data_IF_916915469064
#
_entry.id   IF_916915469064
#
_cell.length_a   1.000
_cell.length_b   1.000
_cell.length_c   1.000
_cell.angle_alpha   90.00
_cell.angle_beta   90.00
_cell.angle_gamma   90.00
#
_symmetry.space_group_name_H-M   'P 1'
#
loop_
_entity.id
_entity.type
_entity.pdbx_description
1 polymer ?
#
# COMPACT_ATOMS: atom_id res chain seq x y z
N UNK A 1 35.27 3.84 22.69
CA UNK A 1 34.94 3.02 21.45
C UNK A 1 33.84 2.52 22.17
N UNK A 2 32.82 3.19 21.36
CA UNK A 2 31.07 2.70 21.60
C UNK A 2 31.05 1.50 20.78
N UNK A 3 29.85 0.74 21.19
CA UNK A 3 29.42 -0.88 20.42
C UNK A 3 28.89 0.20 19.01
N UNK A 4 29.05 -0.27 17.85
CA UNK A 4 28.09 -0.49 17.43
C UNK A 4 26.94 -1.79 17.14
N UNK A 5 25.95 -1.02 17.43
CA UNK A 5 24.76 -2.38 17.24
C UNK A 5 24.54 -2.33 15.52
N UNK A 6 24.73 -3.64 15.61
CA UNK A 6 24.58 -4.46 14.11
C UNK A 6 23.23 -4.66 14.34
N UNK A 7 22.44 -3.60 13.56
CA UNK A 7 21.27 -3.87 12.98
C UNK A 7 20.72 -5.63 12.50
N UNK A 8 20.37 -6.64 12.63
CA UNK A 8 20.15 -7.58 12.15
C UNK A 8 18.67 -7.37 11.25
N UNK A 9 18.91 -7.35 9.65
CA UNK A 9 17.40 -7.04 9.60
C UNK A 9 17.04 -8.73 9.30
N UNK A 10 15.77 -8.82 10.23
CA UNK A 10 15.30 -9.71 10.47
C UNK A 10 14.37 -10.43 8.97
N UNK A 11 14.07 -11.12 8.15
CA UNK A 11 13.43 -11.27 7.39
C UNK A 11 12.49 -11.97 7.41
N UNK A 12 11.39 -11.20 7.88
CA UNK A 12 9.70 -11.89 8.12
C UNK A 12 9.17 -11.89 7.00
N UNK A 13 9.49 -13.66 6.84
CA UNK A 13 8.46 -14.32 5.82
C UNK A 13 7.24 -14.53 6.80
N UNK A 14 6.57 -13.26 6.32
CA UNK A 14 5.43 -12.86 6.79
C UNK A 14 4.43 -13.29 5.59
N UNK A 15 4.07 -14.97 5.29
CA UNK A 15 3.19 -15.58 4.89
C UNK A 15 1.64 -15.49 5.29
N UNK A 16 0.98 -15.21 5.16
CA UNK A 16 -0.67 -15.22 5.83
C UNK A 16 -0.97 -16.48 7.02
N UNK A 17 -0.84 -16.54 8.16
CA UNK A 17 -1.34 -17.95 9.04
C UNK A 17 -2.37 -19.05 8.18
N UNK A 18 -2.41 -19.84 7.89
CA UNK A 18 -3.44 -20.21 7.06
C UNK A 18 -4.67 -21.25 8.38
N UNK A 19 -4.96 -20.34 9.08
CA UNK A 19 -6.32 -20.17 10.23
C UNK A 19 -7.47 -19.61 9.38
N UNK A 20 -7.16 -18.39 9.46
CA UNK A 20 -8.06 -16.96 8.47
C UNK A 20 -7.44 -16.80 7.07
N UNK A 21 -7.67 -16.93 5.78
CA UNK A 21 -7.52 -16.29 4.97
C UNK A 21 -7.47 -15.04 4.79
N UNK A 22 -6.07 -14.75 4.07
CA UNK A 22 -6.13 -13.17 3.61
C UNK A 22 -7.14 -12.59 3.43
N UNK A 23 -7.13 -11.40 3.77
CA UNK A 23 -8.29 -10.37 3.83
C UNK A 23 -7.72 -9.05 3.55
N UNK A 24 -8.01 -8.32 2.43
CA UNK A 24 -8.21 -6.52 2.48
C UNK A 24 -8.93 -5.73 2.34
N UNK A 25 -8.76 -4.41 3.17
CA UNK A 25 -9.75 -3.51 2.57
C UNK A 25 -9.14 -2.53 2.51
N UNK A 26 -9.53 -1.57 2.13
CA UNK A 26 -9.91 -0.42 1.69
C UNK A 26 -11.19 0.80 1.28
N UNK A 27 -10.70 2.02 1.61
CA UNK A 27 -11.98 3.02 1.72
C UNK A 27 -12.20 3.55 0.78
N UNK A 28 -13.33 3.85 0.44
CA UNK A 28 -14.00 4.34 -0.96
C UNK A 28 -14.37 3.46 -2.13
N UNK A 29 -14.98 4.06 -3.04
CA UNK A 29 -15.24 3.55 -4.24
C UNK A 29 -13.97 3.04 -5.08
N UNK A 30 -12.96 3.64 -5.01
CA UNK A 30 -11.95 3.21 -6.07
C UNK A 30 -10.47 2.29 -5.11
N UNK A 31 -11.47 1.69 -3.85
CA UNK A 31 -10.76 1.09 -3.21
C UNK A 31 -11.48 -0.47 -4.08
N UNK A 32 -12.06 -0.47 -4.80
CA UNK A 32 -12.53 -1.78 -5.41
C UNK A 32 -11.10 -2.11 -6.18
N UNK A 33 -11.07 -1.21 -7.42
CA UNK A 33 -10.02 -1.99 -7.86
C UNK A 33 -8.53 -1.96 -7.42
N UNK A 34 -7.89 -0.58 -6.16
CA UNK A 34 -6.86 -1.04 -5.16
C UNK A 34 -6.85 -2.88 -5.17
N UNK A 35 -8.40 -3.20 -4.58
CA UNK A 35 -8.48 -4.56 -3.64
C UNK A 35 -7.90 -5.51 -4.58
N UNK A 36 -8.52 -5.07 -5.76
CA UNK A 36 -8.28 -6.21 -6.62
C UNK A 36 -6.72 -6.31 -7.00
N UNK A 37 -5.92 -5.19 -7.36
CA UNK A 37 -4.55 -5.57 -7.85
C UNK A 37 -4.22 -6.02 -5.88
N UNK A 38 -4.25 -5.65 -4.86
CA UNK A 38 -3.87 -6.05 -3.54
C UNK A 38 -3.91 -7.86 -4.00
N UNK A 39 -4.91 -8.25 -4.37
CA UNK A 39 -5.27 -9.83 -4.58
C UNK A 39 -4.11 -10.08 -5.13
N UNK A 40 -3.83 -9.72 -6.13
CA UNK A 40 -2.81 -10.51 -6.83
C UNK A 40 -1.38 -10.82 -6.52
N UNK A 41 -1.22 -10.28 -5.15
CA UNK A 41 0.27 -10.54 -4.14
C UNK A 41 -0.62 -11.39 -3.11
N UNK A 42 -1.73 -11.28 -2.81
CA UNK A 42 -2.62 -11.77 -1.39
C UNK A 42 -3.18 -13.27 -1.56
N UNK A 43 -4.06 -13.16 -3.01
CA UNK A 43 -3.92 -14.79 -3.61
C UNK A 43 -3.33 -15.96 -3.97
N UNK A 44 -2.08 -15.19 -4.05
CA UNK A 44 -0.95 -15.73 -4.09
C UNK A 44 -0.03 -16.22 -2.83
N UNK A 45 -0.38 -16.06 -1.77
CA UNK A 45 0.37 -16.19 0.01
C UNK A 45 1.43 -15.02 -0.70
N UNK A 46 1.59 -13.75 -0.79
CA UNK A 46 2.48 -12.92 -1.19
C UNK A 46 2.21 -12.05 0.42
N UNK A 47 3.05 -11.66 0.38
CA UNK A 47 3.19 -10.55 1.69
C UNK A 47 2.22 -9.14 1.81
N UNK A 48 1.80 -9.50 3.43
CA UNK A 48 0.79 -8.17 3.09
C UNK A 48 1.14 -7.16 3.12
N UNK A 49 2.76 -6.66 3.20
CA UNK A 49 2.79 -5.26 2.97
C UNK A 49 2.90 -4.90 1.86
N UNK A 50 3.31 -6.16 0.77
CA UNK A 50 3.58 -5.84 -0.83
C UNK A 50 2.40 -5.70 -1.65
N UNK A 51 1.38 -6.11 -0.93
CA UNK A 51 -0.06 -6.27 -1.26
C UNK A 51 -0.48 -4.83 -1.10
N UNK A 52 -0.31 -4.27 0.26
CA UNK A 52 -1.49 -2.70 0.32
C UNK A 52 -0.57 -1.81 -0.43
N UNK A 53 1.12 -1.85 -0.63
CA UNK A 53 1.59 -1.15 -1.49
C UNK A 53 1.20 -1.43 -3.12
N UNK A 54 0.74 -2.38 -3.62
CA UNK A 54 0.42 -2.43 -4.58
C UNK A 54 -0.75 -2.35 -5.07
N UNK A 55 -1.89 -2.09 -4.26
CA UNK A 55 -3.02 -1.73 -3.87
C UNK A 55 -3.25 0.10 -4.20
N UNK A 56 -2.27 0.71 -3.17
CA UNK A 56 -2.30 1.80 -2.88
C UNK A 56 -2.24 2.83 -4.38
N UNK A 57 -1.18 1.98 -4.77
CA UNK A 57 -0.15 2.48 -6.27
C UNK A 57 -1.40 2.87 -7.50
N UNK A 58 -3.03 2.16 -7.41
CA UNK A 58 -3.49 1.86 -8.06
C UNK A 58 -4.17 3.50 -8.00
N UNK A 59 -5.13 3.81 -7.07
CA UNK A 59 -5.68 5.22 -6.71
C UNK A 59 -5.09 5.98 -6.89
N UNK A 60 -2.75 5.91 -6.58
CA UNK A 60 -2.46 7.22 -6.46
C UNK A 60 -1.97 7.73 -8.31
N UNK A 61 -2.18 6.80 -9.16
CA UNK A 61 -1.83 7.19 -10.54
C UNK A 61 -3.41 7.01 -11.42
N UNK A 62 -4.34 6.71 -10.84
CA UNK A 62 -5.57 7.57 -11.46
C UNK A 62 -5.79 8.79 -12.00
N UNK A 63 -5.48 9.12 -12.94
CA UNK A 63 -5.75 10.74 -13.08
C UNK A 63 -7.21 11.22 -13.40
N UNK A 64 -8.24 10.21 -13.33
CA UNK A 64 -9.57 10.49 -12.84
C UNK A 64 -9.98 10.86 -11.14
N UNK A 65 -8.97 10.49 -10.23
CA UNK A 65 -8.94 10.67 -8.80
C UNK A 65 -8.40 11.84 -8.40
N UNK A 66 -9.21 12.52 -8.22
CA UNK A 66 -8.84 13.91 -7.71
C UNK A 66 -8.60 14.30 -5.85
N UNK A 67 -8.17 13.13 -5.15
CA UNK A 67 -8.36 12.69 -3.65
C UNK A 67 -6.72 11.94 -3.42
N UNK A 68 -6.36 11.74 -4.05
CA UNK A 68 -5.01 10.78 -4.01
C UNK A 68 -4.19 10.75 -5.17
N UNK A 69 -3.00 11.29 -4.20
CA UNK A 69 -1.76 10.91 -5.61
C UNK A 69 -1.85 12.23 -6.59
N UNK A 70 -1.36 11.56 -7.90
CA UNK A 70 -0.69 12.00 -9.24
C UNK A 70 -1.75 13.29 -9.63
N UNK A 71 -3.20 13.28 -9.65
CA UNK A 71 -3.93 14.04 -10.04
C UNK A 71 -4.92 14.84 -9.29
N UNK A 72 -4.11 14.62 -7.59
CA UNK A 72 -4.74 15.26 -6.61
C UNK A 72 -5.12 17.11 -6.87
N UNK A 73 -5.83 17.23 -6.11
CA UNK A 73 -6.56 18.97 -5.99
C UNK A 73 -5.47 19.61 -5.71
N UNK A 74 -4.60 20.77 -5.76
CA UNK A 74 -3.60 21.80 -5.11
C UNK A 74 -4.11 21.98 -3.79
N UNK A 75 -3.08 22.58 -2.86
CA UNK A 75 -3.56 23.47 -1.44
C UNK A 75 -3.94 24.84 -2.31
N UNK A 76 -4.37 26.11 -1.82
CA UNK A 76 -4.93 27.45 -2.09
C UNK A 76 -3.25 27.97 -3.05
N UNK A 77 -2.08 27.36 -2.60
CA UNK A 77 -0.84 28.32 -3.44
C UNK A 77 -0.68 27.20 -5.00
N UNK A 78 -1.89 26.55 -5.39
CA UNK A 78 -1.10 25.98 -6.41
C UNK A 78 -0.71 24.77 -6.30
N UNK A 79 -0.10 24.13 -5.20
CA UNK A 79 0.80 23.23 -4.98
C UNK A 79 -0.05 21.99 -4.75
N UNK A 80 0.43 20.90 -5.64
CA UNK A 80 -0.14 19.55 -5.18
C UNK A 80 1.00 19.16 -3.92
N UNK A 81 0.74 18.76 -2.72
CA UNK A 81 1.81 18.22 -1.89
C UNK A 81 0.58 16.96 -0.82
N UNK A 82 1.24 16.08 -1.31
CA UNK A 82 0.86 14.76 -0.98
C UNK A 82 1.30 13.88 0.42
N UNK A 83 0.98 13.30 1.48
CA UNK A 83 0.53 12.60 2.55
C UNK A 83 0.56 10.85 2.15
N UNK A 84 1.45 10.31 2.64
CA UNK A 84 1.15 8.53 3.04
C UNK A 84 2.06 7.88 4.21
#
# INVERSE_FOLDING_TARGET
ALPRFARAAATLSGTVPGGVGARVVSTWDFGVPANQAAWTVLGKGGRPLDAVETGVLVPESDLHNHSVGRAGYPDRDGKVTLDA
#
